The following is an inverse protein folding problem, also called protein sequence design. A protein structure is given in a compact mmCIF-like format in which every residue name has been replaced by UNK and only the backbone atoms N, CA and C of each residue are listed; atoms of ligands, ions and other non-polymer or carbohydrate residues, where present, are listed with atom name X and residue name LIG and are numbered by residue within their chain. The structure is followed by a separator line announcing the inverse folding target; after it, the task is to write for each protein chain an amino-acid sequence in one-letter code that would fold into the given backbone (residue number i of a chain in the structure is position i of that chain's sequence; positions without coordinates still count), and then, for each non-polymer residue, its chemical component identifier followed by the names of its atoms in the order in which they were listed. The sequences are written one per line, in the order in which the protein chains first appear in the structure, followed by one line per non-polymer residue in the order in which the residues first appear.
data_IF_725595657526
#
_entry.id   IF_725595657526
#
_cell.length_a   1.000
_cell.length_b   1.000
_cell.length_c   1.000
_cell.angle_alpha   90.00
_cell.angle_beta   90.00
_cell.angle_gamma   90.00
#
_symmetry.space_group_name_H-M   'P 1'
#
loop_
_entity.id
_entity.type
_entity.pdbx_description
1 polymer ?
#
# COMPACT_ATOMS: atom_id res chain seq x y z
N UNK A 1 26.94 -3.64 -43.98
CA UNK A 1 26.93 -2.48 -42.39
C UNK A 1 26.49 -2.55 -41.44
N UNK A 2 26.52 -3.69 -40.68
CA UNK A 2 25.89 -3.74 -39.36
C UNK A 2 25.94 -3.13 -38.14
N UNK A 3 24.83 -2.49 -38.09
CA UNK A 3 24.92 -1.27 -36.86
C UNK A 3 24.94 -2.58 -35.33
N UNK A 4 25.54 -2.76 -35.11
CA UNK A 4 25.45 -3.09 -33.13
C UNK A 4 25.12 -2.00 -32.52
N UNK A 5 23.34 -1.97 -31.92
CA UNK A 5 22.97 -1.54 -31.07
C UNK A 5 23.52 -2.28 -29.71
N UNK A 6 24.05 -1.04 -29.43
CA UNK A 6 24.74 -1.96 -27.97
C UNK A 6 23.72 -1.60 -26.88
N UNK A 7 23.32 -3.08 -26.29
CA UNK A 7 22.83 -2.90 -24.91
C UNK A 7 22.42 -2.43 -24.27
N UNK A 8 23.74 -1.70 -23.70
CA UNK A 8 24.03 -1.00 -22.21
C UNK A 8 23.53 0.76 -22.95
N UNK A 9 23.00 0.83 -23.82
CA UNK A 9 22.24 2.27 -24.51
C UNK A 9 20.69 2.16 -23.67
N UNK A 10 20.56 1.50 -23.82
CA UNK A 10 18.80 0.40 -23.83
C UNK A 10 18.86 0.91 -21.91
N UNK A 11 19.37 0.81 -21.23
CA UNK A 11 19.51 0.64 -19.58
C UNK A 11 19.76 2.28 -19.10
N UNK A 12 20.81 3.10 -19.74
CA UNK A 12 20.64 4.12 -19.53
C UNK A 12 19.64 5.26 -19.23
N UNK A 13 18.92 4.85 -20.78
CA UNK A 13 17.73 5.83 -20.82
C UNK A 13 16.29 5.42 -19.56
N UNK A 14 16.42 4.55 -19.15
CA UNK A 14 15.33 3.43 -18.13
C UNK A 14 15.60 4.55 -16.87
N UNK A 15 16.61 5.06 -16.32
CA UNK A 15 16.83 5.89 -15.20
C UNK A 15 16.55 7.65 -15.88
N UNK A 16 14.85 7.76 -15.60
CA UNK A 16 14.94 9.06 -15.34
C UNK A 16 15.17 8.85 -13.59
N UNK A 17 15.94 9.89 -13.77
CA UNK A 17 16.21 9.93 -12.03
C UNK A 17 14.83 10.51 -11.50
N UNK A 18 15.11 9.41 -10.54
CA UNK A 18 13.40 9.36 -9.91
C UNK A 18 13.40 10.56 -9.06
N UNK A 19 12.29 10.72 -8.56
CA UNK A 19 12.32 12.02 -7.55
C UNK A 19 12.84 11.53 -6.10
N UNK A 20 13.36 11.92 -4.66
CA UNK A 20 13.55 11.83 -3.85
C UNK A 20 12.56 10.79 -3.13
N UNK A 21 11.55 11.33 -3.07
CA UNK A 21 10.36 10.93 -2.77
C UNK A 21 9.84 9.57 -3.30
N UNK A 22 9.86 9.65 -4.95
CA UNK A 22 9.58 8.61 -5.31
C UNK A 22 10.83 7.02 -5.04
N UNK A 23 12.11 7.57 -5.25
CA UNK A 23 12.65 6.33 -4.30
C UNK A 23 12.56 5.98 -2.87
N UNK A 24 12.23 7.37 -2.21
CA UNK A 24 11.78 6.59 -0.97
C UNK A 24 10.54 5.73 -0.26
N UNK A 25 9.23 5.70 -1.27
CA UNK A 25 8.17 5.36 -1.19
C UNK A 25 8.79 3.80 -2.23
N UNK A 26 9.65 3.87 -3.06
CA UNK A 26 9.76 2.84 -3.88
C UNK A 26 10.64 1.25 -2.77
N UNK A 27 11.54 2.48 -2.08
CA UNK A 27 12.48 1.42 -1.33
C UNK A 27 11.83 0.93 0.20
N UNK A 28 11.20 1.73 0.74
CA UNK A 28 9.54 1.28 1.77
C UNK A 28 9.10 -0.08 1.24
N UNK A 29 8.22 0.42 -0.20
CA UNK A 29 7.47 -0.33 -0.38
C UNK A 29 8.07 -1.96 -0.45
N UNK A 30 10.00 -2.05 -1.22
CA UNK A 30 10.41 -3.14 -1.39
C UNK A 30 10.45 -3.72 -0.26
N UNK A 31 10.77 -3.06 0.76
CA UNK A 31 11.39 -3.62 2.31
C UNK A 31 9.99 -4.49 3.06
N UNK A 32 8.94 -3.28 2.81
CA UNK A 32 7.75 -4.37 3.92
C UNK A 32 6.79 -4.69 2.59
N UNK A 33 6.67 -4.77 1.62
CA UNK A 33 6.11 -6.15 0.86
C UNK A 33 7.02 -6.28 -0.52
N UNK A 34 7.80 -7.07 -0.74
CA UNK A 34 8.38 -8.08 -1.56
C UNK A 34 7.89 -8.18 -2.85
N UNK A 35 6.69 -8.85 -2.33
CA UNK A 35 6.10 -9.82 -3.63
C UNK A 35 5.53 -8.60 -4.64
N UNK A 36 4.64 -7.86 -3.55
CA UNK A 36 3.64 -6.65 -4.44
C UNK A 36 4.56 -5.63 -5.22
N UNK A 37 5.78 -5.39 -4.37
CA UNK A 37 6.64 -4.83 -5.49
C UNK A 37 7.27 -4.75 -6.70
N UNK A 38 7.29 -6.43 -6.36
CA UNK A 38 7.50 -7.24 -8.00
C UNK A 38 6.31 -7.11 -8.90
N UNK A 39 4.96 -7.31 -8.73
CA UNK A 39 4.34 -7.37 -9.12
C UNK A 39 4.06 -5.34 -10.02
N UNK A 40 4.10 -4.83 -8.91
CA UNK A 40 4.02 -3.19 -9.32
C UNK A 40 5.42 -2.26 -10.33
N UNK A 41 6.36 -3.55 -10.10
CA UNK A 41 7.71 -3.46 -11.45
C UNK A 41 6.66 -3.27 -12.80
N UNK A 42 5.85 -4.21 -13.04
CA UNK A 42 5.28 -4.84 -14.31
C UNK A 42 4.32 -3.36 -14.84
N UNK A 43 3.97 -2.90 -13.75
CA UNK A 43 3.11 -1.13 -14.31
C UNK A 43 3.98 -0.29 -15.16
N UNK A 44 3.26 0.31 -16.21
CA UNK A 44 3.49 2.09 -16.45
C UNK A 44 3.86 2.78 -15.53
N UNK A 45 5.24 3.70 -16.18
CA UNK A 45 6.02 4.43 -14.90
C UNK A 45 4.97 5.71 -14.03
N UNK A 46 4.21 6.21 -14.03
CA UNK A 46 2.95 6.50 -13.19
C UNK A 46 2.39 5.77 -12.43
N UNK A 47 2.03 4.73 -12.66
CA UNK A 47 0.74 3.57 -11.89
C UNK A 47 2.41 2.89 -10.94
N UNK A 48 3.36 2.26 -11.95
CA UNK A 48 4.17 1.96 -10.51
C UNK A 48 4.18 2.31 -9.57
N UNK A 49 5.00 4.23 -9.81
CA UNK A 49 5.05 4.85 -8.50
C UNK A 49 3.82 4.94 -7.53
N UNK A 50 2.74 5.27 -8.00
CA UNK A 50 1.56 5.36 -7.02
C UNK A 50 1.50 4.00 -6.60
N UNK A 51 1.64 2.62 -7.19
CA UNK A 51 1.68 1.44 -6.02
C UNK A 51 2.31 1.40 -5.31
N UNK A 52 3.67 2.12 -5.69
CA UNK A 52 4.86 1.69 -4.26
C UNK A 52 4.45 2.98 -3.81
N UNK A 53 3.70 3.85 -3.64
CA UNK A 53 3.22 4.70 -2.76
C UNK A 53 1.90 4.19 -1.69
N UNK A 54 1.57 3.56 -2.42
CA UNK A 54 0.30 3.19 -1.43
C UNK A 54 0.83 2.00 -0.97
N UNK A 55 1.19 1.25 -1.16
CA UNK A 55 2.16 0.25 -0.63
C UNK A 55 2.68 0.76 0.87
N UNK A 56 3.71 1.71 0.62
CA UNK A 56 4.58 2.47 1.12
C UNK A 56 3.58 3.36 2.35
N UNK A 57 2.79 3.83 2.07
CA UNK A 57 1.44 4.24 3.17
C UNK A 57 1.01 2.94 3.87
N UNK A 58 0.37 2.19 3.28
CA UNK A 58 0.04 1.11 4.36
C UNK A 58 1.14 0.48 5.22
N UNK A 59 2.12 0.42 4.66
CA UNK A 59 3.48 -0.13 6.17
C UNK A 59 3.94 0.59 6.88
N UNK A 60 3.75 2.28 6.41
CA UNK A 60 3.93 3.44 7.13
C UNK A 60 2.70 3.38 8.63
N UNK A 61 1.43 3.06 7.98
CA UNK A 61 -0.30 3.32 8.56
C UNK A 61 0.39 2.00 9.57
N UNK A 62 1.11 0.79 9.25
CA UNK A 62 0.79 -0.81 9.92
C UNK A 62 2.02 -0.32 11.11
N UNK A 63 3.15 0.58 10.78
CA UNK A 63 4.08 0.56 12.04
C UNK A 63 3.72 1.57 12.97
N UNK A 64 2.93 2.39 12.56
CA UNK A 64 2.37 3.27 13.92
C UNK A 64 1.80 2.94 15.03
N UNK A 65 1.30 1.84 15.50
CA UNK A 65 1.49 0.99 16.30
C UNK A 65 2.78 0.60 17.21
N UNK A 66 3.23 0.21 16.73
CA UNK A 66 5.00 -0.20 16.66
C UNK A 66 5.87 1.05 17.09
N UNK A 67 5.61 2.14 16.64
CA UNK A 67 6.54 3.24 17.09
C UNK A 67 5.83 3.90 17.98
N UNK A 68 4.60 4.23 18.08
CA UNK A 68 3.71 4.62 19.34
C UNK A 68 4.35 3.66 20.83
N UNK A 69 4.55 4.81 21.85
CA UNK A 69 4.56 4.28 23.30
C UNK A 69 3.79 4.00 23.99
N UNK A 70 2.20 4.54 23.64
CA UNK A 70 1.09 4.97 23.94
C UNK A 70 -0.30 4.85 23.48
N UNK A 71 -1.36 3.45 23.48
CA UNK A 71 -1.76 3.79 22.37
C UNK A 71 -2.60 5.62 21.93
N UNK A 72 -3.06 6.34 23.09
CA UNK A 72 -3.06 7.99 22.68
C UNK A 72 -1.90 8.37 21.43
N UNK A 73 -0.20 8.21 21.86
CA UNK A 73 0.28 8.55 20.81
C UNK A 73 -0.22 8.11 19.38
N UNK A 74 -0.04 6.45 19.33
CA UNK A 74 -0.83 6.24 18.24
C UNK A 74 -2.20 6.93 17.54
N UNK A 75 -3.25 6.88 18.24
CA UNK A 75 -4.33 7.71 17.79
C UNK A 75 -3.94 9.05 17.41
N UNK A 76 -2.87 9.61 17.88
CA UNK A 76 -2.78 11.17 17.55
C UNK A 76 -1.98 11.23 16.21
N UNK A 77 -1.18 9.44 16.14
CA UNK A 77 -0.47 9.46 14.65
C UNK A 77 -1.56 9.17 13.40
N UNK A 78 -2.66 8.46 13.89
CA UNK A 78 -3.78 8.36 12.90
C UNK A 78 -4.82 9.00 12.34
N UNK A 79 -5.19 9.92 13.20
CA UNK A 79 -5.43 11.23 13.10
C UNK A 79 -4.83 12.06 12.13
N UNK A 80 -3.83 12.03 12.72
CA UNK A 80 -2.78 12.89 11.82
C UNK A 80 -3.06 12.66 10.45
N UNK A 81 -3.23 10.98 9.66
CA UNK A 81 -3.65 11.11 8.66
C UNK A 81 -4.70 11.24 7.88
N UNK A 82 -5.97 11.02 8.99
CA UNK A 82 -7.13 11.49 7.95
C UNK A 82 -7.03 12.56 8.45
N UNK A 83 -6.73 13.75 9.08
CA UNK A 83 -6.54 15.43 8.39
C UNK A 83 -6.07 15.02 7.34
N UNK A 84 -4.86 14.72 7.65
CA UNK A 84 -3.64 15.36 5.96
C UNK A 84 -4.62 14.39 5.12
N UNK A 85 -5.15 13.16 4.60
CA UNK A 85 -6.17 12.88 3.47
C UNK A 85 -6.66 13.99 3.90
N UNK A 86 -7.88 14.15 4.58
CA UNK A 86 -9.23 15.72 4.39
C UNK A 86 -8.77 16.72 3.30
N UNK A 87 -7.37 17.07 4.17
CA UNK A 87 -6.58 18.58 3.48
C UNK A 87 -6.80 18.53 1.78
N UNK A 88 -6.00 17.65 1.57
CA UNK A 88 -5.43 17.10 0.52
C UNK A 88 -6.41 17.11 -0.35
N UNK A 89 -7.38 16.48 -0.36
CA UNK A 89 -8.74 16.27 -0.77
C UNK A 89 -9.37 17.12 -1.26
N UNK A 90 -9.33 18.08 -0.36
CA UNK A 90 -10.04 19.33 -0.29
C UNK A 90 -9.21 20.48 -1.28
N UNK A 91 -7.89 20.56 -0.75
CA UNK A 91 -7.60 21.29 -1.94
C UNK A 91 -6.25 20.69 -2.04
N UNK A 92 -5.74 19.72 -3.28
CA UNK A 92 -4.66 19.37 -3.25
C UNK A 92 -3.10 20.46 -3.64
N UNK A 93 -3.59 21.81 -3.89
CA UNK A 93 -2.87 23.26 -4.33
C UNK A 93 -2.34 23.72 -2.99
N UNK A 94 -3.05 23.93 -2.16
CA UNK A 94 -3.07 24.79 -0.71
C UNK A 94 -1.88 23.69 -0.14
N UNK A 95 -1.05 23.11 -0.22
CA UNK A 95 -0.19 22.48 0.83
C UNK A 95 1.10 22.40 1.06
N UNK A 96 1.71 23.97 0.95
CA UNK A 96 3.08 24.34 1.50
C UNK A 96 3.44 23.75 2.84
N UNK A 97 2.59 23.04 3.47
CA UNK A 97 3.03 22.42 4.54
C UNK A 97 3.35 21.16 5.01
N UNK A 98 3.64 20.36 3.91
CA UNK A 98 3.57 19.18 4.10
C UNK A 98 5.39 18.83 4.08
N UNK A 99 5.86 17.95 4.64
CA UNK A 99 7.87 18.14 4.77
C UNK A 99 8.08 16.67 4.88
N UNK A 100 7.63 15.70 4.69
CA UNK A 100 7.66 14.05 4.61
C UNK A 100 7.86 13.90 3.25
N UNK A 101 8.81 12.59 2.85
CA UNK A 101 8.64 12.74 1.21
C UNK A 101 7.06 11.75 0.94
N UNK A 102 6.70 10.54 2.34
CA UNK A 102 5.31 10.34 2.18
C UNK A 102 4.36 11.06 1.95
N UNK A 103 3.70 12.04 2.37
CA UNK A 103 3.26 12.89 1.98
C UNK A 103 2.99 14.22 1.08
N UNK A 104 3.98 14.17 0.23
CA UNK A 104 4.61 14.74 -1.13
C UNK A 104 4.09 13.66 -2.03
N UNK A 105 4.00 12.57 -1.86
CA UNK A 105 3.71 11.31 -2.71
C UNK A 105 2.28 11.54 -2.65
N UNK A 106 1.52 11.45 -1.53
CA UNK A 106 0.08 11.81 -1.29
C UNK A 106 -0.55 12.95 -2.08
N UNK A 107 0.06 14.09 -1.69
CA UNK A 107 -0.37 15.05 -2.61
C UNK A 107 0.14 14.77 -4.42
N UNK A 108 1.22 14.56 -5.36
CA UNK A 108 1.51 13.50 -6.30
C UNK A 108 0.29 12.90 -6.54
N UNK A 109 0.09 11.93 -5.87
CA UNK A 109 -0.90 10.93 -6.33
C UNK A 109 -2.33 11.45 -6.60
N UNK A 110 -2.77 12.41 -5.45
CA UNK A 110 -3.84 12.62 -5.55
C UNK A 110 -4.43 13.87 -6.74
N UNK A 111 -2.97 14.61 -6.86
CA UNK A 111 -2.97 15.42 -8.21
C UNK A 111 -3.26 14.68 -9.52
N UNK A 112 -2.04 13.71 -10.00
CA UNK A 112 -2.09 12.92 -10.98
C UNK A 112 -3.38 11.89 -11.20
N UNK A 113 -3.52 11.40 -10.17
CA UNK A 113 -4.67 9.92 -10.60
C UNK A 113 -6.38 10.59 -10.11
N UNK A 114 -7.15 9.93 -10.83
CA UNK A 114 -8.66 10.19 -10.04
C UNK A 114 -8.85 9.00 -9.34
N UNK A 115 -8.89 9.10 -8.16
CA UNK A 115 -9.41 8.00 -6.75
C UNK A 115 -10.14 8.56 -5.83
N UNK A 116 -11.10 7.45 -4.93
CA UNK A 116 -11.47 7.75 -4.24
C UNK A 116 -10.87 8.07 -2.52
N UNK A 117 -10.44 9.42 -1.80
CA UNK A 117 -10.04 9.45 -0.53
C UNK A 117 -10.50 8.66 0.11
N UNK A 118 -11.68 7.83 0.48
CA UNK A 118 -12.34 7.40 1.39
C UNK A 118 -11.52 6.17 1.91
N UNK A 119 -11.01 5.39 0.37
CA UNK A 119 -9.80 4.22 0.20
C UNK A 119 -8.83 4.48 1.45
N UNK A 120 -8.23 5.96 0.96
CA UNK A 120 -7.33 5.97 2.32
C UNK A 120 -7.46 5.53 3.47
N UNK A 121 -8.53 6.29 4.11
CA UNK A 121 -9.24 7.02 5.09
C UNK A 121 -9.82 5.78 5.63
N UNK A 122 -10.23 5.06 5.12
CA UNK A 122 -10.83 3.30 5.78
C UNK A 122 -9.72 2.74 5.92
N UNK A 123 -8.84 2.44 5.36
CA UNK A 123 -7.23 1.58 5.62
C UNK A 123 -6.71 2.47 6.88
N UNK A 124 -7.00 3.34 7.21
CA UNK A 124 -6.23 3.96 8.08
C UNK A 124 -7.06 3.99 9.37
N UNK A 125 -8.43 3.93 9.16
CA UNK A 125 -8.96 3.29 10.48
C UNK A 125 -9.43 2.26 10.55
N UNK A 126 -9.69 1.87 9.89
CA UNK A 126 -9.03 -0.39 9.85
C UNK A 126 -8.10 -0.32 10.86
N UNK A 127 -6.95 -0.04 10.85
CA UNK A 127 -6.13 0.23 11.56
C UNK A 127 -5.29 1.03 13.16
N UNK A 128 -6.42 2.01 13.05
CA UNK A 128 -7.06 2.79 13.74
C UNK A 128 -7.69 1.97 14.78
N UNK A 129 -9.10 1.23 14.31
CA UNK A 129 -9.59 0.27 15.14
C UNK A 129 -9.82 -1.04 15.51
N UNK A 130 -8.10 -0.85 15.25
CA UNK A 130 -7.63 -2.19 15.51
C UNK A 130 -6.90 -2.12 17.36
N UNK A 131 -7.35 -3.06 18.28
CA UNK A 131 -6.47 -2.92 19.75
C UNK A 131 -5.42 -4.04 19.47
N UNK A 132 -4.73 -3.36 20.33
CA UNK A 132 -3.37 -3.59 20.07
C UNK A 132 -2.96 -5.16 21.13
N UNK A 133 -2.03 -6.16 20.60
CA UNK A 133 -1.95 -7.09 21.51
C UNK A 133 -2.90 -8.30 21.23
N UNK A 134 -4.55 -7.88 20.80
CA UNK A 134 -5.66 -8.85 20.92
C UNK A 134 -5.18 -9.52 19.55
N UNK A 135 -5.09 -11.00 20.19
CA UNK A 135 -5.12 -12.11 18.68
C UNK A 135 -7.10 -12.06 17.84
N UNK A 136 -6.82 -11.97 17.30
CA UNK A 136 -7.89 -12.37 16.48
C UNK A 136 -8.81 -13.68 16.80
N UNK A 137 -10.45 -13.31 17.48
CA UNK A 137 -11.40 -14.41 17.40
C UNK A 137 -11.62 -15.32 16.67
N UNK A 138 -11.69 -15.15 15.57
CA UNK A 138 -12.55 -15.63 14.25
C UNK A 138 -11.31 -15.76 12.86
N UNK A 139 -11.02 -16.62 11.77
CA UNK A 139 -10.62 -16.58 10.68
C UNK A 139 -11.17 -15.46 9.76
N UNK A 140 -13.02 -15.50 10.47
CA UNK A 140 -13.59 -14.42 9.44
C UNK A 140 -13.23 -12.99 10.03
N UNK A 141 -12.96 -12.57 10.99
CA UNK A 141 -12.02 -11.80 11.45
C UNK A 141 -10.94 -10.97 11.14
N UNK A 142 -10.33 -12.07 10.97
CA UNK A 142 -8.94 -11.58 10.46
C UNK A 142 -9.00 -11.67 8.74
N UNK A 143 -9.64 -11.92 8.48
CA UNK A 143 -10.32 -12.14 6.68
C UNK A 143 -10.83 -11.03 6.45
N UNK A 144 -11.39 -10.43 7.76
CA UNK A 144 -11.86 -8.72 7.31
C UNK A 144 -11.24 -7.65 7.12
N UNK A 145 -10.02 -7.87 8.65
CA UNK A 145 -9.00 -6.87 8.75
C UNK A 145 -8.05 -7.14 7.57
N UNK A 146 -7.43 -8.31 7.18
CA UNK A 146 -7.14 -8.40 5.81
C UNK A 146 -7.67 -7.78 4.69
N UNK A 147 -8.67 -7.72 4.73
CA UNK A 147 -9.69 -7.44 3.56
C UNK A 147 -9.68 -6.03 3.75
N UNK A 148 -9.86 -4.98 4.87
CA UNK A 148 -9.91 -3.95 4.99
C UNK A 148 -8.73 -2.87 5.18
N UNK A 149 -7.71 -3.84 4.97
CA UNK A 149 -6.10 -2.98 4.88
C UNK A 149 -5.47 -3.23 3.77
N UNK A 150 -5.73 -4.54 2.75
CA UNK A 150 -5.42 -4.60 1.82
C UNK A 150 -6.22 -4.25 0.82
N UNK A 151 -7.07 -4.40 0.38
CA UNK A 151 -8.71 -3.85 -0.82
C UNK A 151 -8.49 -3.06 -0.86
N UNK A 152 -8.30 -1.60 -0.03
CA UNK A 152 -8.70 -0.31 -0.83
C UNK A 152 -7.63 -0.02 -1.88
N UNK A 153 -5.77 -0.34 -1.44
CA UNK A 153 -4.90 -0.43 -2.57
C UNK A 153 -5.16 -0.78 -4.04
N UNK A 154 -5.94 -2.22 -3.75
CA UNK A 154 -6.44 -2.57 -5.10
C UNK A 154 -7.39 -1.47 -5.75
N UNK A 155 -8.50 -1.20 -5.09
CA UNK A 155 -9.63 -0.52 -5.33
C UNK A 155 -8.80 0.74 -6.07
N UNK A 156 -7.92 1.56 -5.68
CA UNK A 156 -7.43 2.81 -5.69
C UNK A 156 -6.70 3.15 -6.73
N UNK A 157 -6.03 1.43 -6.88
CA UNK A 157 -5.17 1.22 -8.65
C UNK A 157 -6.23 0.61 -9.73
N UNK A 158 -7.67 0.22 -9.32
CA UNK A 158 -7.90 0.03 -10.42
C UNK A 158 -8.82 1.52 -10.94
N UNK A 159 -9.58 2.49 -9.91
CA UNK A 159 -9.68 3.48 -9.43
C UNK A 159 -8.83 4.52 -11.16
N UNK A 160 -7.74 4.51 -10.53
CA UNK A 160 -6.51 5.01 -11.26
C UNK A 160 -6.56 4.68 -12.68
N UNK A 161 -6.89 2.86 -13.00
CA UNK A 161 -6.68 3.15 -14.71
C UNK A 161 -7.81 3.28 -15.42
N UNK A 162 -9.33 3.86 -14.50
CA UNK A 162 -10.61 3.71 -15.09
C UNK A 162 -11.08 5.43 -15.86
N UNK A 163 -10.21 6.27 -15.55
CA UNK A 163 -10.21 7.45 -15.53
C UNK A 163 -11.22 8.12 -15.15
N UNK A 164 -11.69 7.56 -13.86
CA UNK A 164 -12.41 8.07 -13.25
C UNK A 164 -14.37 7.88 -14.13
N UNK A 165 -14.59 7.03 -14.85
CA UNK A 165 -15.78 7.05 -15.10
C UNK A 165 -15.69 5.21 -15.92
N UNK A 166 -16.17 4.71 -15.27
CA UNK A 166 -17.29 3.49 -16.13
C UNK A 166 -16.67 2.42 -16.72
N UNK A 167 -15.56 1.35 -15.84
CA UNK A 167 -15.28 0.26 -16.28
C UNK A 167 -14.74 -0.86 -15.74
N UNK A 168 -15.14 -0.91 -14.21
CA UNK A 168 -14.92 -1.35 -12.99
C UNK A 168 -14.36 -2.87 -13.28
N UNK A 169 -15.33 -3.89 -13.91
CA UNK A 169 -15.70 -5.28 -14.30
C UNK A 169 -14.27 -5.88 -14.81
N UNK A 170 -13.62 -5.38 -16.26
CA UNK A 170 -12.25 -6.21 -16.47
C UNK A 170 -11.33 -5.86 -15.97
N UNK A 171 -10.85 -4.94 -15.52
CA UNK A 171 -9.20 -4.83 -14.90
C UNK A 171 -9.26 -5.14 -13.33
N UNK A 172 -10.51 -5.31 -12.43
CA UNK A 172 -10.57 -5.44 -11.46
C UNK A 172 -11.09 -7.51 -11.26
N UNK A 173 -11.52 -7.94 -12.27
CA UNK A 173 -11.41 -9.46 -12.73
C UNK A 173 -9.97 -9.69 -12.84
N UNK A 174 -9.08 -9.40 -13.00
CA UNK A 174 -7.71 -10.03 -13.36
C UNK A 174 -6.72 -9.21 -11.65
N UNK A 175 -7.14 -8.36 -11.33
CA UNK A 175 -6.67 -8.21 -10.15
C UNK A 175 -7.33 -8.63 -8.64
N UNK A 176 -8.69 -9.29 -9.00
CA UNK A 176 -9.62 -10.45 -7.95
C UNK A 176 -8.49 -11.80 -7.61
N UNK A 177 -7.82 -12.02 -9.09
CA UNK A 177 -7.25 -13.38 -9.21
C UNK A 177 -5.94 -12.96 -8.00
N UNK A 178 -5.39 -11.80 -8.21
CA UNK A 178 -3.68 -11.35 -7.43
C UNK A 178 -4.32 -11.39 -6.23
N UNK A 179 -5.31 -10.44 -5.56
CA UNK A 179 -5.49 -10.77 -4.21
C UNK A 179 -6.33 -11.74 -3.88
N UNK A 180 -6.93 -12.65 -4.15
CA UNK A 180 -7.63 -14.03 -3.75
C UNK A 180 -6.36 -14.60 -3.62
N UNK A 181 -5.52 -14.92 -4.80
CA UNK A 181 -3.94 -15.36 -4.24
C UNK A 181 -3.10 -14.87 -3.32
N UNK A 182 -3.19 -13.30 -3.11
CA UNK A 182 -2.35 -13.21 -1.95
C UNK A 182 -3.06 -13.21 -0.70
N UNK A 183 -4.28 -13.29 -0.71
CA UNK A 183 -5.41 -13.64 0.22
C UNK A 183 -5.02 -14.97 1.06
N UNK A 184 -5.05 -16.17 0.03
CA UNK A 184 -5.08 -17.91 0.00
C UNK A 184 -3.70 -18.07 0.32
N UNK A 185 -3.00 -17.46 -0.12
CA UNK A 185 -1.16 -17.82 0.26
C UNK A 185 -0.94 -17.47 1.57
N UNK A 186 -1.21 -16.07 1.78
CA UNK A 186 -1.14 -15.47 3.54
C UNK A 186 -2.12 -16.34 4.38
N UNK A 187 -2.94 -16.75 4.00
CA UNK A 187 -4.09 -18.08 5.04
C UNK A 187 -3.23 -19.31 4.63
N UNK A 188 -2.87 -19.56 3.53
CA UNK A 188 -2.43 -20.85 3.51
C UNK A 188 -0.99 -21.42 4.44
N UNK A 189 -0.05 -19.94 4.54
CA UNK A 189 1.43 -20.12 5.10
C UNK A 189 1.55 -19.87 6.04
N UNK A 190 0.42 -18.98 7.08
CA UNK A 190 0.55 -18.68 8.44
C UNK A 190 0.73 -19.88 9.42
N UNK A 191 0.08 -21.22 9.38
CA UNK A 191 0.40 -21.95 10.37
C UNK A 191 1.70 -23.29 9.46
N UNK A 192 1.93 -23.35 8.42
CA UNK A 192 2.75 -24.10 7.94
C UNK A 192 4.34 -23.88 7.83
N UNK A 193 5.02 -23.07 8.43
CA UNK A 193 6.31 -22.64 7.84
C UNK A 193 7.31 -22.65 9.04
N UNK A 194 7.95 -23.66 9.99
CA UNK A 194 8.36 -23.57 10.94
C UNK A 194 9.77 -22.63 10.61
N UNK A 195 9.74 -21.65 11.25
CA UNK A 195 10.56 -19.81 10.90
C UNK A 195 9.75 -18.98 10.36
N UNK A 196 8.75 -19.02 9.88
CA UNK A 196 8.12 -18.24 8.43
C UNK A 196 7.85 -16.83 9.68
N UNK A 197 8.57 -15.76 9.59
CA UNK A 197 8.62 -14.76 10.14
C UNK A 197 7.87 -14.07 9.03
N UNK A 198 6.27 -13.31 9.20
CA UNK A 198 5.64 -12.63 8.31
C UNK A 198 6.76 -11.31 9.00
N UNK A 199 7.01 -10.79 6.93
CA UNK A 199 7.57 -9.45 7.36
C UNK A 199 6.79 -8.43 7.55
N UNK A 200 5.55 -8.58 8.16
CA UNK A 200 4.67 -7.44 8.96
C UNK A 200 5.50 -6.93 9.94
N UNK A 201 6.13 -5.52 10.11
CA UNK A 201 6.83 -5.09 11.03
C UNK A 201 6.15 -4.96 12.20
N UNK A 202 5.24 -5.74 12.65
CA UNK A 202 4.00 -5.33 13.80
C UNK A 202 4.39 -6.61 14.63
N UNK A 203 4.40 -6.42 16.30
CA UNK A 203 4.47 -7.50 17.03
C UNK A 203 3.38 -8.35 16.86
N UNK A 204 4.18 -9.84 16.25
CA UNK A 204 3.21 -11.05 16.11
C UNK A 204 2.24 -11.09 16.30
N UNK A 205 1.30 -10.35 15.14
CA UNK A 205 -0.02 -11.59 15.32
C UNK A 205 -0.12 -12.83 15.07
N UNK A 206 -0.91 -13.07 16.42
CA UNK A 206 -1.25 -14.68 16.42
C UNK A 206 -2.39 -14.88 15.77
N UNK A 207 -2.39 -15.63 14.42
CA UNK A 207 -3.95 -15.89 14.04
C UNK A 207 -4.90 -17.23 14.82
N UNK A 208 -6.27 -17.18 14.61
CA UNK A 208 -6.65 -18.57 14.78
C UNK A 208 -6.30 -19.68 13.96
N UNK A 209 -6.37 -21.00 14.46
CA UNK A 209 -6.17 -21.93 13.53
C UNK A 209 -7.37 -21.96 12.31
N UNK A 210 -6.81 -21.88 11.50
CA UNK A 210 -7.43 -21.84 10.21
C UNK A 210 -7.95 -23.22 9.51
N UNK A 211 -7.65 -24.18 10.39
CA UNK A 211 -8.07 -25.35 9.87
C UNK A 211 -9.15 -25.96 9.55
N UNK A 212 -9.78 -25.90 8.44
CA UNK A 212 -11.22 -26.35 8.64
C UNK A 212 -11.03 -27.07 7.42
#
# INVERSE_FOLDING_TARGET
MSLRLSRRGLLVRAQRALSSDENFCMELAKKADYYNYICAIHLPPSHRRFACFLRAFNAEIAQVTDRARTREIANIRFRYWLDAIEAVSKDPSSTSVFRSPMERELIWAMQRFRFSPRWLSMLVEARANRADGVPFATCLELERYAEMTNAPIYYMLAESFDGGGGGVESVVDEWKVVYHYNLTYAQATAPAIPGYKAHDGTRRIRGPNCLS
#
